data_IF_243262085816
#
_entry.id   IF_243262085816
#
_cell.length_a   1.000
_cell.length_b   1.000
_cell.length_c   1.000
_cell.angle_alpha   90.00
_cell.angle_beta   90.00
_cell.angle_gamma   90.00
#
_symmetry.space_group_name_H-M   'P 1'
#
loop_
_entity.id
_entity.type
_entity.pdbx_description
1 polymer ?
#
# COMPACT_ATOMS: atom_id res chain seq x y z
N UNK A 1 -8.02 -40.84 -22.83
CA UNK A 1 -9.38 -40.16 -22.51
C UNK A 1 -8.83 -38.88 -21.78
N UNK A 2 -9.29 -37.74 -22.32
CA UNK A 2 -8.94 -36.37 -22.14
C UNK A 2 -9.42 -36.23 -20.22
N UNK A 3 -8.14 -35.89 -19.67
CA UNK A 3 -9.06 -35.35 -18.46
C UNK A 3 -9.63 -34.07 -18.17
N UNK A 4 -10.50 -33.95 -18.07
CA UNK A 4 -11.42 -32.50 -17.74
C UNK A 4 -11.00 -31.93 -16.83
N UNK A 5 -10.29 -30.95 -16.91
CA UNK A 5 -10.24 -29.69 -15.37
C UNK A 5 -11.41 -29.28 -15.04
N UNK A 6 -11.69 -29.39 -13.35
CA UNK A 6 -12.69 -28.76 -13.05
C UNK A 6 -12.97 -26.99 -12.77
N UNK A 7 -13.41 -26.45 -13.72
CA UNK A 7 -13.28 -25.11 -13.82
C UNK A 7 -13.49 -24.56 -12.60
N UNK A 8 -12.83 -23.78 -12.16
CA UNK A 8 -12.69 -22.99 -10.78
C UNK A 8 -13.85 -21.86 -11.14
N UNK A 9 -14.70 -21.97 -10.25
CA UNK A 9 -15.90 -21.62 -9.63
C UNK A 9 -15.75 -20.71 -8.92
N UNK A 10 -15.68 -18.92 -9.67
CA UNK A 10 -15.60 -17.58 -9.29
C UNK A 10 -16.27 -17.29 -8.59
N UNK A 11 -15.66 -17.39 -7.04
CA UNK A 11 -16.21 -16.64 -5.79
C UNK A 11 -16.32 -15.70 -6.10
N UNK A 12 -17.31 -15.66 -5.47
CA UNK A 12 -18.89 -14.48 -5.73
C UNK A 12 -17.79 -13.67 -4.35
N UNK A 13 -17.79 -12.13 -5.39
CA UNK A 13 -17.92 -10.85 -4.56
C UNK A 13 -19.41 -10.91 -3.98
N UNK A 14 -19.29 -10.17 -3.18
CA UNK A 14 -20.69 -9.80 -2.42
C UNK A 14 -21.87 -8.75 -3.42
N UNK A 15 -23.15 -8.79 -2.89
CA UNK A 15 -24.18 -8.19 -4.16
C UNK A 15 -23.91 -7.21 -4.54
N UNK A 16 -23.14 -5.92 -4.36
CA UNK A 16 -23.09 -5.16 -4.87
C UNK A 16 -21.86 -4.91 -5.53
N UNK A 17 -20.88 -5.14 -5.35
CA UNK A 17 -19.36 -4.91 -6.04
C UNK A 17 -19.01 -5.31 -7.35
N UNK A 18 -19.50 -5.19 -8.27
CA UNK A 18 -19.19 -5.07 -9.89
C UNK A 18 -17.26 -5.17 -9.41
N UNK A 19 -17.00 -6.19 -9.80
CA UNK A 19 -15.45 -6.36 -9.62
C UNK A 19 -15.10 -5.63 -11.01
N UNK A 20 -14.51 -4.91 -11.32
CA UNK A 20 -13.84 -4.02 -12.53
C UNK A 20 -12.68 -4.95 -13.12
N UNK A 21 -12.91 -5.94 -13.10
CA UNK A 21 -11.61 -6.80 -13.70
C UNK A 21 -11.39 -5.97 -15.48
N UNK A 22 -12.03 -5.64 -16.29
CA UNK A 22 -12.11 -5.02 -17.50
C UNK A 22 -11.31 -3.74 -17.68
N UNK A 23 -11.47 -2.85 -16.16
CA UNK A 23 -10.58 -1.50 -15.97
C UNK A 23 -8.95 -1.26 -15.25
N UNK A 24 -9.25 -3.21 -14.72
CA UNK A 24 -7.93 -3.14 -13.76
C UNK A 24 -6.83 -4.08 -14.38
N UNK A 25 -7.09 -5.02 -15.38
CA UNK A 25 -6.74 -6.05 -16.35
C UNK A 25 -5.76 -7.29 -15.57
N UNK A 26 -5.09 -8.28 -16.22
CA UNK A 26 -4.97 -9.49 -15.26
C UNK A 26 -3.87 -9.15 -14.37
N UNK A 27 -3.20 -7.74 -14.44
CA UNK A 27 -2.42 -7.55 -12.90
C UNK A 27 -3.19 -7.88 -11.89
N UNK A 28 -4.50 -7.39 -11.38
CA UNK A 28 -5.14 -7.42 -10.03
C UNK A 28 -5.54 -9.28 -9.59
N UNK A 29 -5.89 -10.14 -11.00
CA UNK A 29 -5.62 -11.31 -10.48
C UNK A 29 -4.68 -12.31 -9.47
N UNK A 30 -4.03 -11.67 -9.66
CA UNK A 30 -2.55 -12.44 -8.61
C UNK A 30 -2.79 -12.69 -7.24
N UNK A 31 -3.52 -11.19 -6.51
CA UNK A 31 -3.91 -10.90 -5.43
C UNK A 31 -5.10 -11.09 -5.01
N UNK A 32 -6.02 -12.08 -6.06
CA UNK A 32 -7.11 -12.61 -5.71
C UNK A 32 -7.58 -13.80 -6.32
N UNK A 33 -6.44 -14.48 -6.54
CA UNK A 33 -6.27 -15.89 -7.32
C UNK A 33 -6.07 -16.93 -5.97
N UNK A 34 -5.50 -16.14 -5.35
CA UNK A 34 -4.61 -16.74 -3.63
C UNK A 34 -5.16 -16.49 -2.58
N UNK A 35 -5.63 -16.83 -1.69
CA UNK A 35 -5.78 -16.38 -0.11
C UNK A 35 -4.40 -15.79 0.63
N UNK A 36 -4.31 -14.80 0.13
CA UNK A 36 -3.27 -14.07 1.09
C UNK A 36 -3.95 -13.77 2.27
N UNK A 37 -2.42 -13.83 2.93
CA UNK A 37 -2.19 -14.47 4.40
C UNK A 37 -3.24 -12.72 5.35
N UNK A 38 -3.74 -13.32 6.41
CA UNK A 38 -4.18 -11.85 6.86
C UNK A 38 -3.46 -10.79 7.50
N UNK A 39 -2.59 -11.27 7.37
CA UNK A 39 -0.93 -10.09 7.77
C UNK A 39 -0.60 -9.49 6.35
N UNK A 40 -0.30 -10.50 5.72
CA UNK A 40 0.45 -9.74 4.28
C UNK A 40 0.43 -8.53 4.32
N UNK A 41 -0.54 -7.76 4.03
CA UNK A 41 -1.09 -6.77 3.64
C UNK A 41 -0.64 -5.28 4.92
N UNK A 42 -0.71 -6.15 5.97
CA UNK A 42 -0.10 -5.16 7.49
C UNK A 42 1.80 -5.20 6.98
N UNK A 43 2.23 -6.15 6.82
CA UNK A 43 3.65 -6.36 6.86
C UNK A 43 4.34 -5.48 5.41
N UNK A 44 3.42 -5.79 4.57
CA UNK A 44 4.13 -4.59 2.98
C UNK A 44 3.69 -3.00 3.89
N UNK A 45 3.43 -2.88 4.57
CA UNK A 45 3.25 -1.70 5.38
C UNK A 45 3.31 -1.49 6.14
N UNK A 46 4.12 -1.78 6.75
CA UNK A 46 4.74 -1.89 8.10
C UNK A 46 5.35 -0.39 8.67
N UNK A 47 5.82 -0.34 7.57
CA UNK A 47 6.67 1.76 8.04
C UNK A 47 5.79 2.49 8.25
N UNK A 48 5.15 2.41 7.16
CA UNK A 48 4.12 3.24 7.07
C UNK A 48 2.83 3.12 8.57
N UNK A 49 2.31 1.81 8.73
CA UNK A 49 1.93 1.82 10.18
C UNK A 49 2.50 2.40 11.08
N UNK A 50 3.95 2.01 11.62
CA UNK A 50 4.42 2.08 12.05
C UNK A 50 4.71 4.12 12.42
N UNK A 51 4.99 4.77 11.48
CA UNK A 51 4.79 5.69 11.18
C UNK A 51 3.10 6.88 11.64
N UNK A 52 2.10 6.51 10.87
CA UNK A 52 0.78 6.37 11.50
C UNK A 52 0.69 6.48 13.18
N UNK A 53 0.98 5.46 14.02
CA UNK A 53 1.01 5.51 14.96
C UNK A 53 1.74 6.17 15.82
N UNK A 54 3.33 6.56 15.40
CA UNK A 54 3.98 7.31 15.95
C UNK A 54 3.22 8.85 15.74
N UNK A 55 2.74 9.11 14.78
CA UNK A 55 2.01 10.58 14.54
C UNK A 55 0.99 10.94 15.55
N UNK A 56 0.16 9.75 15.28
CA UNK A 56 -1.00 9.53 16.67
C UNK A 56 -0.54 10.09 17.89
N UNK A 57 0.55 9.31 18.21
CA UNK A 57 1.31 9.40 19.41
C UNK A 57 1.62 10.26 20.24
N UNK A 58 2.41 11.27 19.14
CA UNK A 58 2.28 12.89 18.99
C UNK A 58 2.29 13.77 19.32
N UNK A 59 0.36 13.39 18.59
CA UNK A 59 -0.37 14.40 18.36
C UNK A 59 -1.17 14.11 19.66
N UNK A 60 -1.33 13.01 20.60
CA UNK A 60 -2.23 12.79 21.62
C UNK A 60 -1.06 13.42 22.99
N UNK A 61 0.18 13.47 23.18
CA UNK A 61 1.55 14.02 23.66
C UNK A 61 1.17 15.32 23.72
N UNK A 62 1.50 16.17 22.39
CA UNK A 62 1.85 17.48 22.40
C UNK A 62 1.00 18.06 21.51
N UNK A 63 0.04 17.64 20.94
CA UNK A 63 -1.43 18.38 20.44
C UNK A 63 -1.01 18.18 19.01
N UNK A 64 -1.58 18.81 18.01
CA UNK A 64 -1.57 18.54 16.18
C UNK A 64 -0.44 19.08 15.49
N UNK A 65 0.04 20.51 16.60
CA UNK A 65 1.32 21.17 15.76
C UNK A 65 2.87 20.06 15.63
N UNK A 66 2.94 19.00 16.56
CA UNK A 66 3.98 18.93 16.34
C UNK A 66 4.11 17.08 15.24
N UNK A 67 3.39 16.67 15.15
CA UNK A 67 3.19 15.81 14.11
C UNK A 67 3.03 17.00 12.21
N UNK A 68 2.61 18.09 12.37
CA UNK A 68 2.76 18.45 11.02
C UNK A 68 3.81 19.28 11.04
N UNK A 69 4.45 19.46 12.43
CA UNK A 69 6.08 20.55 12.01
C UNK A 69 6.67 18.87 11.52
N UNK A 70 7.07 17.58 12.56
CA UNK A 70 7.52 16.48 12.23
C UNK A 70 7.35 16.07 10.45
N UNK A 71 6.08 16.04 10.04
CA UNK A 71 5.77 16.03 8.86
C UNK A 71 6.30 16.94 7.39
N UNK A 72 6.61 18.34 7.78
CA UNK A 72 7.05 19.03 6.92
C UNK A 72 8.48 19.52 7.03
N UNK A 73 9.43 18.73 8.23
CA UNK A 73 10.97 18.89 8.38
C UNK A 73 11.19 17.30 7.24
N UNK A 74 10.55 16.27 7.37
CA UNK A 74 10.30 14.94 6.53
C UNK A 74 10.52 15.26 4.94
N UNK A 75 9.35 16.35 4.81
CA UNK A 75 9.04 16.77 3.07
C UNK A 75 10.02 17.36 2.42
N UNK A 76 10.93 18.12 3.47
CA UNK A 76 11.86 19.16 3.06
C UNK A 76 13.22 18.52 2.68
N UNK A 77 13.50 17.40 4.04
CA UNK A 77 14.13 16.46 3.59
C UNK A 77 14.41 15.72 2.41
N UNK A 78 13.43 15.29 2.69
CA UNK A 78 12.56 14.19 0.88
C UNK A 78 13.29 15.03 0.02
N UNK A 79 12.72 16.61 -0.38
CA UNK A 79 12.91 17.20 -1.59
C UNK A 79 14.35 17.55 -2.01
N UNK A 80 15.45 17.81 -0.54
CA UNK A 80 16.74 17.59 -0.31
C UNK A 80 17.63 16.63 -1.14
N UNK A 81 16.97 15.39 -0.59
CA UNK A 81 17.43 13.97 -1.56
C UNK A 81 17.17 13.73 -2.16
N UNK A 82 16.04 13.89 -2.72
CA UNK A 82 15.85 13.71 -4.48
C UNK A 82 16.41 14.70 -5.55
N UNK A 83 16.34 15.69 -5.42
CA UNK A 83 17.43 16.84 -5.91
C UNK A 83 18.90 16.36 -5.60
N UNK A 84 19.59 16.03 -4.87
CA UNK A 84 20.57 15.22 -4.08
C UNK A 84 21.24 13.95 -5.52
N UNK A 85 19.91 13.19 -5.13
CA UNK A 85 20.16 11.68 -6.12
C UNK A 85 20.00 11.98 -7.75
N UNK A 86 18.95 13.29 -7.84
CA UNK A 86 19.23 13.84 -9.34
C UNK A 86 20.62 14.62 -9.91
N UNK A 87 21.02 15.34 -9.03
CA UNK A 87 22.71 15.75 -8.66
C UNK A 87 23.72 14.64 -9.62
N UNK A 88 23.70 13.90 -8.25
CA UNK A 88 24.24 12.48 -8.63
C UNK A 88 24.59 11.91 -10.17
N UNK A 89 23.09 11.88 -10.46
CA UNK A 89 22.89 10.73 -11.90
C UNK A 89 23.19 11.76 -13.10
N UNK A 90 23.95 13.25 -13.02
CA UNK A 90 24.48 14.07 -14.43
C UNK A 90 25.87 14.20 -13.97
N UNK A 91 26.38 13.74 -13.11
CA UNK A 91 28.14 13.98 -12.85
C UNK A 91 28.23 12.40 -13.21
#
# INVERSE_FOLDING_TARGET
AEGQFPVTELSASGPFESHDLLQKGFSCVKNELLPSHPLELSEKNFQLNQDKMNFSTLRNIQGLFAPLKLQMEFKAVQQIHHKAKSWESHT
#
